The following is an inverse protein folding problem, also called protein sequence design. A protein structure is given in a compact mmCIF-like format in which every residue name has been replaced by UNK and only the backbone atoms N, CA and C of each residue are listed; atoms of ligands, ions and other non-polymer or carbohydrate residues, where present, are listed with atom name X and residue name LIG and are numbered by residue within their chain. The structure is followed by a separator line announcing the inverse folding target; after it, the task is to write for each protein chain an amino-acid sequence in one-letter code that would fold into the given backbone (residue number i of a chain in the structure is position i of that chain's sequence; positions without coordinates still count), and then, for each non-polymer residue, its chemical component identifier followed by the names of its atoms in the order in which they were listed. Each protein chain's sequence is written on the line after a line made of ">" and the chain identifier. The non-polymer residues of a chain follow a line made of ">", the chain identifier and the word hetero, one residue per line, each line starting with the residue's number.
data_IF_087304697763
#
_entry.id   IF_087304697763
#
_cell.length_a   1.000
_cell.length_b   1.000
_cell.length_c   1.000
_cell.angle_alpha   90.00
_cell.angle_beta   90.00
_cell.angle_gamma   90.00
#
_symmetry.space_group_name_H-M   'P 1'
#
loop_
_entity.id
_entity.type
_entity.pdbx_description
1 polymer ?
#
# COMPACT_ATOMS: atom_id res chain seq x y z
N UNK A 1 1.44 -3.89 -4.49
CA UNK A 1 0.29 -2.96 -4.41
C UNK A 1 -0.10 -1.98 -5.25
N UNK A 2 1.00 -1.00 -5.27
CA UNK A 2 1.29 0.41 -5.83
C UNK A 2 0.08 0.82 -7.04
N UNK A 3 0.11 -0.18 -8.14
CA UNK A 3 -0.57 -0.15 -9.12
C UNK A 3 -1.98 -0.77 -8.88
N UNK A 4 -2.26 -1.53 -7.92
CA UNK A 4 -3.53 -2.15 -7.86
C UNK A 4 -3.97 -1.20 -7.03
N UNK A 5 -3.98 -0.05 -5.90
CA UNK A 5 -4.23 0.80 -5.23
C UNK A 5 -4.79 1.86 -6.59
N UNK A 6 -4.02 1.97 -7.52
CA UNK A 6 -4.18 3.21 -8.40
C UNK A 6 -5.34 2.98 -9.61
N UNK A 7 -5.00 1.78 -9.71
CA UNK A 7 -6.38 0.74 -10.21
C UNK A 7 -7.79 0.72 -10.28
N UNK A 8 -7.47 1.57 -8.43
CA UNK A 8 -9.02 1.18 -7.95
C UNK A 8 -10.10 2.14 -8.05
N UNK A 9 -9.67 3.12 -8.91
CA UNK A 9 -10.58 4.28 -9.90
C UNK A 9 -9.83 4.83 -11.29
N UNK A 10 -10.64 4.12 -12.06
CA UNK A 10 -10.29 4.13 -13.57
C UNK A 10 -10.48 5.67 -14.01
N UNK A 11 -11.59 6.67 -13.51
CA UNK A 11 -11.84 7.63 -13.39
C UNK A 11 -11.55 9.26 -13.01
N UNK A 12 -10.43 8.86 -11.99
CA UNK A 12 -9.97 9.80 -11.25
C UNK A 12 -8.11 9.39 -11.53
N UNK A 13 -7.22 10.36 -11.79
CA UNK A 13 -5.72 10.15 -10.84
C UNK A 13 -5.63 9.85 -9.78
N UNK A 14 -5.14 8.50 -8.93
CA UNK A 14 -4.09 8.30 -7.85
C UNK A 14 -3.08 8.30 -7.58
N UNK A 15 -2.68 9.48 -7.03
CA UNK A 15 -1.32 9.54 -5.92
C UNK A 15 -0.65 8.85 -4.83
N UNK A 16 -0.12 7.53 -4.94
CA UNK A 16 0.62 7.37 -3.68
C UNK A 16 1.49 8.10 -3.18
N UNK A 17 1.70 9.01 -2.08
CA UNK A 17 2.46 9.91 -1.17
C UNK A 17 3.47 8.94 -0.28
N UNK A 18 4.82 8.54 -0.13
CA UNK A 18 5.11 8.12 1.23
C UNK A 18 5.33 8.65 1.68
N UNK A 19 5.97 8.28 2.98
CA UNK A 19 6.64 9.39 4.34
C UNK A 19 5.63 10.49 4.47
N UNK A 20 4.59 9.98 4.44
CA UNK A 20 3.18 11.06 4.81
C UNK A 20 2.83 11.07 6.80
N UNK A 21 2.71 12.14 7.10
CA UNK A 21 2.17 11.49 8.33
C UNK A 21 2.85 10.99 9.44
N UNK A 22 3.76 10.45 8.81
CA UNK A 22 4.89 9.16 10.11
C UNK A 22 6.11 8.56 8.96
N UNK A 23 6.94 8.17 9.87
CA UNK A 23 7.59 6.66 9.05
C UNK A 23 7.73 5.41 9.77
N UNK A 24 7.07 4.19 9.02
CA UNK A 24 7.25 3.25 9.79
C UNK A 24 8.26 2.11 9.27
N UNK A 25 8.93 2.85 8.48
CA UNK A 25 9.96 1.52 7.70
C UNK A 25 9.15 1.31 6.59
N UNK A 26 9.72 0.13 5.51
CA UNK A 26 9.21 -0.28 4.61
C UNK A 26 8.15 -1.07 4.77
N UNK A 27 6.91 -0.97 3.76
CA UNK A 27 5.58 -1.97 3.26
C UNK A 27 6.03 -2.35 1.77
N UNK A 28 6.84 -3.56 2.21
CA UNK A 28 6.99 -4.69 1.23
C UNK A 28 5.20 -5.25 0.45
N UNK A 29 5.59 -5.58 -0.67
CA UNK A 29 4.54 -7.04 -1.05
C UNK A 29 4.33 -8.00 -0.22
N UNK A 30 3.53 -8.54 -0.50
CA UNK A 30 3.34 -10.13 0.32
C UNK A 30 4.18 -10.72 -0.10
N UNK A 31 4.32 -10.80 -1.54
CA UNK A 31 5.04 -11.81 -2.29
C UNK A 31 6.83 -11.37 -2.23
N UNK A 32 7.25 -10.12 -2.09
CA UNK A 32 8.89 -9.95 -1.13
C UNK A 32 9.29 -10.34 -0.57
N UNK A 33 8.03 -10.82 0.58
CA UNK A 33 8.66 -11.36 1.97
C UNK A 33 9.33 -12.66 1.49
N UNK A 34 8.83 -13.40 0.62
CA UNK A 34 9.22 -14.68 0.25
C UNK A 34 10.77 -14.39 -0.56
N UNK A 35 10.12 -13.51 -1.29
CA UNK A 35 11.81 -13.30 -2.11
C UNK A 35 13.24 -12.72 -1.55
N UNK A 36 12.41 -12.04 0.08
CA UNK A 36 13.65 -11.76 1.16
C UNK A 36 13.91 -9.96 0.39
N UNK A 37 15.39 -9.89 1.31
CA UNK A 37 15.47 -8.47 0.91
C UNK A 37 15.78 -7.67 1.81
N UNK A 38 16.22 -5.92 1.72
CA UNK A 38 16.32 -5.39 2.30
C UNK A 38 15.55 -4.94 2.96
N UNK A 39 14.32 -4.52 2.12
CA UNK A 39 13.15 -4.12 2.88
C UNK A 39 12.18 -5.06 3.71
N UNK A 40 12.17 -6.14 3.24
CA UNK A 40 11.59 -7.08 3.97
C UNK A 40 12.05 -7.87 5.30
N UNK A 41 13.71 -7.24 5.24
CA UNK A 41 14.81 -7.72 6.50
C UNK A 41 14.59 -6.42 7.05
N UNK A 42 13.93 -5.18 6.40
CA UNK A 42 14.12 -4.10 7.62
C UNK A 42 12.49 -3.14 7.68
N UNK A 43 11.30 -4.23 8.13
CA UNK A 43 10.25 -4.27 8.28
C UNK A 43 9.61 -4.52 8.94
N UNK A 44 9.07 -3.26 10.43
CA UNK A 44 7.82 -3.77 11.49
C UNK A 44 6.70 -4.71 10.94
N UNK A 45 6.53 -4.43 9.72
CA UNK A 45 5.36 -4.81 9.18
C UNK A 45 4.72 -6.26 8.96
N UNK A 46 3.85 -7.19 8.63
CA UNK A 46 3.91 -8.35 7.66
C UNK A 46 3.18 -8.94 6.91
N UNK A 47 3.80 -9.65 6.00
CA UNK A 47 2.70 -9.50 4.67
C UNK A 47 1.17 -9.20 4.44
N UNK A 48 1.13 -9.60 5.13
CA UNK A 48 -0.85 -9.57 5.37
C UNK A 48 -1.21 -7.66 5.39
N UNK A 49 0.20 -6.78 5.87
CA UNK A 49 -0.26 -5.60 5.53
C UNK A 49 0.04 -4.94 4.38
N UNK A 50 0.02 -5.51 2.89
CA UNK A 50 0.06 -5.23 1.79
C UNK A 50 -1.71 -5.60 1.37
N UNK A 51 -2.82 -6.19 1.84
CA UNK A 51 -4.13 -5.87 1.77
C UNK A 51 -4.92 -5.51 2.52
N UNK A 52 -4.38 -5.38 3.80
CA UNK A 52 -4.68 -3.89 4.74
C UNK A 52 -4.84 -3.01 4.25
N UNK A 53 -3.54 -2.09 3.42
CA UNK A 53 -3.37 -0.85 3.26
C UNK A 53 -4.33 -0.64 1.80
N UNK A 54 -4.45 -1.72 0.69
CA UNK A 54 -5.41 -1.75 -0.35
C UNK A 54 -6.97 -1.57 0.20
N UNK A 55 -7.48 -2.43 1.27
CA UNK A 55 -8.82 -1.97 1.77
C UNK A 55 -9.26 -0.81 2.33
N UNK A 56 -8.16 -0.34 3.05
CA UNK A 56 -8.30 0.78 3.35
C UNK A 56 -8.13 2.14 2.82
N UNK A 57 -7.53 2.05 1.73
CA UNK A 57 -7.23 3.05 0.23
C UNK A 57 -8.72 2.92 -0.48
N UNK A 58 -9.09 1.59 -0.53
CA UNK A 58 -10.63 1.05 -1.23
C UNK A 58 -11.51 1.91 -0.79
N UNK A 59 -11.54 1.81 0.67
CA UNK A 59 -12.47 2.44 1.57
C UNK A 59 -12.34 4.11 1.77
N UNK A 60 -11.79 4.28 1.75
CA UNK A 60 -11.67 6.23 1.52
C UNK A 60 -11.87 6.55 0.21
N UNK A 61 -11.26 5.97 -1.16
CA UNK A 61 -11.72 6.43 -2.17
C UNK A 61 -12.99 6.25 -2.34
N UNK A 62 -13.91 5.46 -2.28
CA UNK A 62 -15.47 5.58 -2.52
C UNK A 62 -15.77 6.46 -1.77
N UNK A 63 -15.73 6.78 -0.73
CA UNK A 63 -15.98 7.91 -0.14
C UNK A 63 -16.01 9.35 -0.86
N UNK A 64 -15.03 9.45 -1.55
CA UNK A 64 -14.61 10.81 -2.19
C UNK A 64 -15.63 11.02 -3.62
N UNK A 65 -16.37 9.75 -3.78
CA UNK A 65 -16.86 9.66 -5.24
C UNK A 65 -18.55 9.12 -5.11
N UNK A 66 -18.77 9.25 -3.66
CA UNK A 66 -20.09 9.91 -3.04
C UNK A 66 -20.44 10.89 -3.27
#
# INVERSE_FOLDING_TARGET
>A
YGDRIKSLNPNKKIVLSGYTNCIHGYLPTAKAYEEGGYETGNTPLSPKSEEIIIDACDTEIKKIIS
#
